data_IF_003848020331
#
_entry.id   IF_003848020331
#
_cell.length_a   1.000
_cell.length_b   1.000
_cell.length_c   1.000
_cell.angle_alpha   90.00
_cell.angle_beta   90.00
_cell.angle_gamma   90.00
#
_symmetry.space_group_name_H-M   'P 1'
#
loop_
_entity.id
_entity.type
_entity.pdbx_description
1 polymer ?
#
# COMPACT_ATOMS: atom_id res chain seq x y z
N UNK A 1 31.51 -5.38 -17.77
CA UNK A 1 30.29 -6.10 -16.70
C UNK A 1 29.87 -5.77 -15.60
N UNK A 2 29.03 -4.86 -15.90
CA UNK A 2 28.21 -3.88 -14.36
C UNK A 2 27.11 -4.75 -13.40
N UNK A 3 27.96 -5.34 -12.18
CA UNK A 3 26.68 -5.73 -11.04
C UNK A 3 25.57 -5.83 -11.42
N UNK A 4 25.15 -6.56 -12.29
CA UNK A 4 23.62 -6.92 -12.04
C UNK A 4 23.52 -8.40 -12.55
N UNK A 5 23.08 -8.98 -11.33
CA UNK A 5 22.76 -10.31 -11.43
C UNK A 5 21.39 -10.48 -12.30
N UNK A 6 21.15 -10.80 -13.57
CA UNK A 6 20.22 -11.16 -13.90
C UNK A 6 19.35 -12.25 -13.89
N UNK A 7 18.83 -12.33 -12.24
CA UNK A 7 17.82 -13.56 -12.34
C UNK A 7 17.06 -14.14 -13.60
N UNK A 8 16.94 -15.26 -13.67
CA UNK A 8 16.61 -16.21 -14.96
C UNK A 8 15.13 -16.19 -14.88
N UNK A 9 14.68 -15.36 -13.39
CA UNK A 9 12.83 -14.54 -13.85
C UNK A 9 12.71 -13.28 -12.69
N UNK A 10 13.26 -12.16 -14.08
CA UNK A 10 12.92 -10.64 -13.71
C UNK A 10 11.62 -10.38 -13.30
N UNK A 11 11.08 -9.53 -12.26
CA UNK A 11 9.67 -8.91 -11.99
C UNK A 11 8.98 -8.51 -13.35
N UNK A 12 8.13 -8.23 -13.01
CA UNK A 12 7.35 -7.77 -14.26
C UNK A 12 7.66 -6.10 -15.25
N UNK A 13 8.05 -5.54 -13.95
CA UNK A 13 8.55 -4.41 -13.81
C UNK A 13 10.20 -4.08 -14.03
N UNK A 14 10.69 -5.18 -14.38
CA UNK A 14 12.24 -5.55 -13.98
C UNK A 14 12.85 -6.16 -15.65
N UNK A 15 11.86 -6.77 -16.02
CA UNK A 15 11.64 -7.47 -17.29
C UNK A 15 11.62 -6.52 -18.66
N UNK A 16 10.97 -5.39 -18.33
CA UNK A 16 10.71 -4.40 -19.41
C UNK A 16 11.91 -3.26 -19.21
N UNK A 17 12.67 -2.99 -20.43
CA UNK A 17 13.54 -1.93 -20.10
C UNK A 17 13.31 -0.35 -20.08
N UNK A 18 12.34 -0.36 -20.83
CA UNK A 18 11.81 0.91 -21.80
C UNK A 18 10.64 1.15 -20.49
N UNK A 19 10.05 0.71 -19.50
CA UNK A 19 8.95 0.72 -18.29
C UNK A 19 9.71 1.55 -17.40
N UNK A 20 9.33 2.91 -17.57
CA UNK A 20 9.44 3.48 -16.74
C UNK A 20 8.69 4.21 -15.55
N UNK A 21 8.65 4.01 -14.31
CA UNK A 21 7.42 4.21 -13.29
C UNK A 21 7.72 5.43 -13.21
N UNK A 22 6.60 6.16 -13.11
CA UNK A 22 6.70 7.43 -12.89
C UNK A 22 4.76 7.91 -12.06
N UNK A 23 4.60 8.85 -11.09
CA UNK A 23 3.55 9.20 -10.56
C UNK A 23 2.64 9.72 -11.10
N UNK A 24 2.39 10.00 -12.66
CA UNK A 24 1.79 10.46 -13.79
C UNK A 24 1.33 9.46 -14.34
N UNK A 25 1.77 8.02 -14.73
CA UNK A 25 1.63 6.86 -14.93
C UNK A 25 0.10 6.28 -14.01
N UNK A 26 -1.28 6.46 -14.17
CA UNK A 26 -2.17 6.22 -13.06
C UNK A 26 -2.64 5.10 -13.31
N UNK A 27 -2.42 4.73 -15.04
CA UNK A 27 -2.95 3.45 -15.11
C UNK A 27 -2.40 2.42 -14.75
N UNK A 28 -0.65 2.00 -15.33
CA UNK A 28 -0.06 1.69 -14.08
C UNK A 28 0.02 1.63 -12.56
N UNK A 29 -0.35 2.52 -12.23
CA UNK A 29 -0.11 2.85 -10.41
C UNK A 29 -1.69 1.81 -9.73
N UNK A 30 -2.57 2.00 -10.54
CA UNK A 30 -4.06 1.56 -10.08
C UNK A 30 -3.50 0.17 -10.33
N UNK A 31 -3.11 -0.64 -11.13
CA UNK A 31 -2.94 -2.62 -11.24
C UNK A 31 -2.68 -2.79 -9.55
N UNK A 32 -1.68 -1.98 -8.59
CA UNK A 32 -0.68 -1.79 -7.34
C UNK A 32 -1.54 -1.66 -6.23
N UNK A 33 -3.26 -0.74 -6.41
CA UNK A 33 -3.83 -0.55 -5.67
C UNK A 33 -4.83 -1.21 -5.39
N UNK A 34 -5.54 -1.35 -4.34
CA UNK A 34 -6.78 -2.15 -4.18
C UNK A 34 -7.49 -1.11 -4.47
N UNK A 35 -9.44 -1.59 -5.53
CA UNK A 35 -9.88 -0.97 -6.08
C UNK A 35 -11.31 -0.97 -4.61
N UNK A 36 -10.87 -1.15 -3.70
CA UNK A 36 -11.96 -1.11 -2.50
C UNK A 36 -11.16 -0.84 -1.33
N UNK A 37 -9.98 -0.60 -1.02
CA UNK A 37 -9.72 -0.03 0.27
C UNK A 37 -8.41 1.25 -0.15
N UNK A 38 -8.04 1.19 -1.31
CA UNK A 38 -7.37 2.34 -1.86
C UNK A 38 -5.91 1.86 -1.37
N UNK A 39 -5.28 1.30 -0.36
CA UNK A 39 -4.61 0.66 -0.09
C UNK A 39 -3.29 0.54 -1.27
N UNK A 40 -1.87 0.65 -0.61
CA UNK A 40 -0.98 -0.58 -1.71
C UNK A 40 -0.60 -1.63 -1.50
N UNK A 41 -0.83 -2.73 -2.65
CA UNK A 41 -0.39 -4.42 -2.37
C UNK A 41 0.69 -4.44 -1.69
N UNK A 42 0.76 -5.25 -0.51
CA UNK A 42 1.95 -5.21 0.31
C UNK A 42 2.75 -6.15 -0.77
N UNK A 43 4.52 -6.17 -0.30
CA UNK A 43 5.09 -6.80 -0.71
C UNK A 43 5.57 -7.96 0.30
N UNK A 44 4.77 -8.49 0.62
CA UNK A 44 5.35 -10.27 1.25
C UNK A 44 6.06 -10.97 1.08
N UNK A 45 7.56 -10.73 1.34
CA UNK A 45 8.06 -12.31 1.60
C UNK A 45 8.12 -13.42 2.28
N UNK A 46 7.10 -14.21 2.38
CA UNK A 46 6.75 -15.43 3.01
C UNK A 46 7.25 -15.64 4.06
N UNK A 47 7.14 -14.75 5.21
CA UNK A 47 7.47 -15.33 6.32
C UNK A 47 6.13 -15.80 7.24
N UNK A 48 6.37 -16.91 7.23
CA UNK A 48 4.78 -17.50 8.05
C UNK A 48 5.18 -17.10 9.82
N UNK A 49 4.55 -16.38 10.44
CA UNK A 49 4.56 -16.05 11.84
C UNK A 49 3.37 -16.44 12.37
N UNK A 50 3.13 -18.19 12.09
CA UNK A 50 2.12 -18.63 13.25
C UNK A 50 2.71 -18.91 14.88
N UNK A 51 2.37 -17.79 15.46
CA UNK A 51 2.65 -18.09 16.79
C UNK A 51 1.49 -17.71 17.48
N UNK A 52 0.11 -18.34 17.73
CA UNK A 52 -0.80 -17.56 18.95
C UNK A 52 -1.56 -19.19 18.84
N UNK A 53 -1.84 -19.14 20.20
CA UNK A 53 -2.62 -20.41 20.53
C UNK A 53 -3.85 -20.84 19.55
N UNK A 54 -4.50 -21.52 18.89
CA UNK A 54 -5.78 -22.15 18.51
C UNK A 54 -6.26 -22.44 19.66
N UNK A 55 -7.72 -21.27 19.51
CA UNK A 55 -9.02 -21.84 20.02
C UNK A 55 -10.22 -21.44 19.39
N UNK A 56 -10.92 -21.99 18.39
CA UNK A 56 -11.57 -21.81 17.77
C UNK A 56 -12.99 -22.31 18.53
N UNK A 57 -13.91 -20.78 18.62
CA UNK A 57 -15.10 -20.84 19.30
C UNK A 57 -15.90 -20.55 17.81
N UNK A 58 -16.73 -21.91 17.55
CA UNK A 58 -17.70 -21.78 16.62
C UNK A 58 -18.61 -21.40 17.18
N UNK A 59 -19.13 -19.80 16.45
CA UNK A 59 -20.63 -19.30 15.91
C UNK A 59 -20.43 -18.02 15.20
N UNK A 60 -20.45 -17.74 13.83
CA UNK A 60 -20.91 -16.56 12.71
C UNK A 60 -21.06 -16.80 11.85
N UNK A 61 -22.17 -17.84 11.13
CA UNK A 61 -22.07 -17.81 9.84
C UNK A 61 -23.19 -16.50 9.11
N UNK A 62 -22.26 -15.27 8.73
CA UNK A 62 -22.96 -14.43 7.91
C UNK A 62 -22.00 -13.27 7.72
N UNK A 63 -20.89 -13.45 7.06
CA UNK A 63 -19.88 -13.26 5.84
C UNK A 63 -19.94 -13.51 4.89
N UNK A 64 -20.39 -12.62 3.77
CA UNK A 64 -20.59 -13.50 2.06
C UNK A 64 -19.08 -13.47 1.87
N UNK A 65 -18.25 -14.16 1.57
CA UNK A 65 -17.17 -14.73 1.60
C UNK A 65 -16.04 -13.63 1.11
N UNK A 66 -16.33 -13.12 2.08
CA UNK A 66 -14.93 -12.12 2.09
C UNK A 66 -13.75 -12.27 2.41
N UNK A 67 -12.67 -12.23 1.60
CA UNK A 67 -11.34 -11.89 1.75
C UNK A 67 -10.28 -13.34 2.15
N UNK A 68 -9.97 -13.72 0.92
CA UNK A 68 -8.81 -14.84 0.80
C UNK A 68 -7.75 -13.62 -0.39
N UNK A 69 -6.64 -13.61 0.49
CA UNK A 69 -6.26 -12.53 -0.16
C UNK A 69 -4.57 -13.10 0.03
N UNK A 70 -4.19 -14.61 -0.15
CA UNK A 70 -3.07 -15.39 -0.59
C UNK A 70 -3.03 -14.95 -1.65
N UNK A 71 -1.29 -14.70 -1.86
CA UNK A 71 0.19 -15.21 -1.66
C UNK A 71 0.66 -14.25 -2.82
N UNK A 72 1.98 -13.26 -2.06
CA UNK A 72 2.94 -12.25 -2.65
C UNK A 72 2.12 -11.28 -3.86
N UNK A 73 1.34 -10.49 -3.53
CA UNK A 73 0.46 -9.65 -3.92
C UNK A 73 1.13 -8.52 -5.10
N UNK A 74 2.23 -8.59 -5.24
CA UNK A 74 2.59 -7.32 -6.24
C UNK A 74 3.57 -8.06 -7.35
N UNK A 75 4.02 -8.78 -7.26
CA UNK A 75 4.67 -10.06 -7.95
C UNK A 75 6.29 -9.02 -8.33
N UNK A 76 6.60 -7.80 -7.93
CA UNK A 76 7.96 -7.09 -7.93
C UNK A 76 9.19 -7.39 -6.97
N UNK A 77 9.99 -7.19 -7.66
CA UNK A 77 11.32 -6.95 -6.11
C UNK A 77 10.88 -5.97 -5.54
N UNK A 78 12.09 -6.32 -4.44
CA UNK A 78 11.62 -5.02 -3.24
C UNK A 78 11.89 -3.87 -3.80
N UNK A 79 13.70 -3.82 -4.62
CA UNK A 79 13.95 -2.35 -5.28
C UNK A 79 12.98 -2.01 -5.82
N UNK A 80 12.16 -2.24 -6.60
CA UNK A 80 10.97 -1.69 -8.07
C UNK A 80 9.97 -1.53 -6.97
N UNK A 81 9.19 -2.44 -5.98
CA UNK A 81 8.32 -2.03 -4.99
C UNK A 81 8.52 -0.94 -3.70
N UNK A 82 9.88 -0.64 -3.76
CA UNK A 82 10.16 0.28 -2.99
C UNK A 82 9.59 2.01 -3.62
N UNK A 83 10.55 1.76 -5.24
CA UNK A 83 10.40 2.71 -5.65
C UNK A 83 8.40 2.70 -6.32
N UNK A 84 8.09 1.85 -6.53
CA UNK A 84 6.26 2.44 -6.31
C UNK A 84 5.68 3.42 -5.36
N UNK A 85 6.15 2.66 -3.92
CA UNK A 85 5.59 3.18 -2.84
C UNK A 85 5.97 4.77 -3.42
N UNK A 86 7.03 5.46 -3.67
CA UNK A 86 7.26 6.39 -3.86
C UNK A 86 5.97 6.95 -4.77
N UNK A 87 6.33 6.40 -5.97
CA UNK A 87 5.84 7.39 -6.69
C UNK A 87 3.96 6.93 -6.52
N UNK A 88 3.33 5.86 -5.68
CA UNK A 88 1.88 6.32 -5.62
C UNK A 88 1.85 7.54 -4.42
N UNK A 89 2.38 7.61 -3.42
CA UNK A 89 2.39 8.85 -2.57
C UNK A 89 2.87 10.19 -3.39
N UNK A 90 3.86 10.36 -4.13
CA UNK A 90 3.83 11.13 -5.12
C UNK A 90 2.51 11.51 -5.72
N UNK A 91 2.13 10.41 -6.52
CA UNK A 91 0.66 10.43 -7.35
C UNK A 91 -0.44 10.77 -6.10
N UNK A 92 -0.84 10.65 -4.76
CA UNK A 92 -1.40 11.24 -3.77
C UNK A 92 -1.23 12.43 -3.67
N UNK A 93 0.02 13.45 -3.80
CA UNK A 93 0.28 14.38 -2.88
C UNK A 93 -0.10 15.59 -4.22
N UNK A 94 -0.19 15.04 -5.82
CA UNK A 94 -0.56 15.57 -6.82
C UNK A 94 -2.05 15.75 -7.00
N UNK A 95 -2.77 14.48 -6.16
CA UNK A 95 -3.63 14.33 -6.81
C UNK A 95 -4.51 13.87 -8.08
N UNK A 96 -3.57 13.15 -8.46
CA UNK A 96 -3.76 11.63 -9.62
C UNK A 96 -4.60 10.66 -8.86
N UNK A 97 -4.24 10.15 -7.88
CA UNK A 97 -5.01 8.87 -7.12
C UNK A 97 -5.64 9.30 -6.13
N UNK A 98 -7.02 8.87 -6.07
CA UNK A 98 -7.66 8.79 -5.18
C UNK A 98 -7.53 7.71 -3.55
N UNK A 99 -7.30 8.68 -2.69
CA UNK A 99 -7.26 8.02 -1.50
C UNK A 99 -8.57 8.42 -0.56
N UNK A 100 -8.49 7.83 0.76
CA UNK A 100 -8.98 8.01 2.17
C UNK A 100 -8.09 8.91 2.87
N UNK A 101 -8.59 10.53 3.66
CA UNK A 101 -8.19 11.32 3.88
C UNK A 101 -8.68 10.99 5.44
N UNK A 102 -7.61 11.24 6.46
CA UNK A 102 -8.00 11.19 7.69
C UNK A 102 -8.71 12.34 8.32
N UNK A 103 -9.29 12.31 8.81
CA UNK A 103 -9.77 13.59 10.05
C UNK A 103 -8.76 13.84 10.94
N UNK A 104 -8.62 15.13 10.72
CA UNK A 104 -7.10 15.63 11.61
C UNK A 104 -8.67 16.28 12.31
N UNK A 105 -8.13 16.29 14.25
CA UNK A 105 -9.00 17.07 14.88
C UNK A 105 -7.92 17.66 15.79
N UNK A 106 -8.33 19.22 15.92
CA UNK A 106 -7.87 20.31 17.04
C UNK A 106 -8.22 20.85 17.89
N UNK A 107 -7.00 20.52 19.29
CA UNK A 107 -7.81 21.34 20.38
C UNK A 107 -7.32 22.72 20.13
N UNK A 108 -8.42 23.77 20.02
CA UNK A 108 -8.53 25.25 19.86
C UNK A 108 -8.13 25.73 21.13
N UNK A 109 -8.36 25.34 21.96
CA UNK A 109 -8.04 25.63 23.68
C UNK A 109 -6.44 26.33 23.61
N UNK A 110 -5.40 26.01 22.92
CA UNK A 110 -3.68 26.12 22.66
C UNK A 110 -3.57 27.32 21.93
N UNK A 111 -4.68 27.58 20.76
CA UNK A 111 -4.90 29.40 20.14
C UNK A 111 -5.58 30.43 20.78
N UNK A 112 -6.80 29.99 21.19
CA UNK A 112 -7.54 31.11 21.89
C UNK A 112 -6.93 31.23 23.21
N UNK A 113 -6.59 32.50 23.93
CA UNK A 113 -6.76 32.99 25.10
C UNK A 113 -8.03 33.03 25.50
N UNK A 114 -8.52 32.78 26.74
CA UNK A 114 -9.66 32.56 26.98
C UNK A 114 -9.88 34.19 27.65
N UNK A 115 -10.52 34.90 27.26
CA UNK A 115 -10.83 36.12 27.35
C UNK A 115 -11.39 36.39 28.94
N UNK A 116 -10.67 37.33 29.41
CA UNK A 116 -10.35 37.31 31.25
C UNK A 116 -11.98 38.31 31.40
N UNK A 117 -13.23 37.76 32.31
CA UNK A 117 -14.30 37.83 32.07
C UNK A 117 -13.95 39.01 33.15
N UNK A 118 -14.80 40.13 32.50
CA UNK A 118 -15.01 41.55 33.24
C UNK A 118 -16.42 41.69 34.19
#
# INVERSE_FOLDING_TARGET
>A
RQGAISTGNPCPICRDEYLVLDHRNIELLRQFISPFTGEILSYTRNTQLHVGPQFISRLDITQPITYFPDRSKTGVCQKRHQELLVAIQKARDFGFVTFDVPFRTYDYSEYYKPQSEN
#
